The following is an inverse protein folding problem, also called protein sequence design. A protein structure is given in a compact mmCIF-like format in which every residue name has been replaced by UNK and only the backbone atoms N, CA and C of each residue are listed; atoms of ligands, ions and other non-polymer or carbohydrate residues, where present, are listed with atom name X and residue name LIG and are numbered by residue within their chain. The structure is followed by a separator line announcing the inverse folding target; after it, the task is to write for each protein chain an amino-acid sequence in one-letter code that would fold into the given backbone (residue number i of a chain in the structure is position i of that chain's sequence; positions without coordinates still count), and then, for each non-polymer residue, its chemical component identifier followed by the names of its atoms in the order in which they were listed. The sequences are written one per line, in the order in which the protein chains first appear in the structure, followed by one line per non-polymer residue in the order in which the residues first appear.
data_IF_499139947405
#
_entry.id   IF_499139947405
#
_cell.length_a   1.000
_cell.length_b   1.000
_cell.length_c   1.000
_cell.angle_alpha   90.00
_cell.angle_beta   90.00
_cell.angle_gamma   90.00
#
_symmetry.space_group_name_H-M   'P 1'
#
loop_
_entity.id
_entity.type
_entity.pdbx_description
1 polymer ?
#
# COMPACT_ATOMS: atom_id res chain seq x y z
N UNK A 1 2.58 -23.93 22.31
CA UNK A 1 2.69 -22.98 21.65
C UNK A 1 1.81 -22.32 20.96
N UNK A 2 1.06 -21.36 21.04
CA UNK A 2 0.01 -20.61 20.19
C UNK A 2 0.21 -20.48 18.60
N UNK A 3 -0.70 -19.69 18.14
CA UNK A 3 -0.18 -19.61 16.69
C UNK A 3 0.19 -18.10 16.52
N UNK A 4 1.03 -18.05 15.38
CA UNK A 4 1.83 -16.66 15.78
C UNK A 4 1.10 -16.08 14.30
N UNK A 5 1.27 -14.81 14.38
CA UNK A 5 1.40 -13.68 13.33
C UNK A 5 2.46 -13.31 12.70
N UNK A 6 2.15 -12.78 11.56
CA UNK A 6 3.68 -11.99 10.89
C UNK A 6 2.90 -10.69 9.98
N UNK A 7 3.92 -9.55 10.79
CA UNK A 7 3.59 -8.48 10.19
C UNK A 7 4.82 -8.24 8.80
N UNK A 8 4.08 -7.38 7.98
CA UNK A 8 4.81 -6.99 7.23
C UNK A 8 4.81 -5.25 6.88
N UNK A 9 5.72 -4.49 6.68
CA UNK A 9 5.90 -2.99 6.29
C UNK A 9 6.58 -2.87 5.37
N UNK A 10 5.83 -2.06 4.24
CA UNK A 10 6.68 -1.55 3.00
C UNK A 10 6.79 -0.22 3.53
N UNK A 11 8.43 0.23 3.65
CA UNK A 11 8.60 1.70 4.47
C UNK A 11 9.62 2.11 2.91
N UNK A 12 9.74 3.35 2.68
CA UNK A 12 9.92 3.85 1.82
C UNK A 12 11.69 3.39 1.48
N UNK A 13 12.63 3.18 2.97
CA UNK A 13 13.89 2.97 2.46
C UNK A 13 14.44 1.64 2.69
N UNK A 14 13.27 0.31 3.27
CA UNK A 14 13.47 -0.85 3.93
C UNK A 14 11.48 -1.44 3.87
N UNK A 15 11.87 -2.89 3.46
CA UNK A 15 10.56 -3.37 3.96
C UNK A 15 10.95 -4.29 5.77
N UNK A 16 9.88 -4.25 6.21
CA UNK A 16 10.59 -4.68 7.83
C UNK A 16 9.43 -5.95 7.72
N UNK A 17 9.97 -7.44 8.27
CA UNK A 17 8.95 -8.27 8.68
C UNK A 17 8.97 -9.23 10.43
N UNK A 18 8.42 -8.94 10.62
CA UNK A 18 7.89 -9.35 12.15
C UNK A 18 7.14 -10.45 12.39
N UNK A 19 7.92 -11.29 13.42
CA UNK A 19 6.95 -12.53 13.93
C UNK A 19 6.46 -12.13 15.02
N UNK A 20 4.96 -12.16 15.50
CA UNK A 20 4.54 -12.03 16.75
C UNK A 20 4.22 -13.01 17.75
N UNK A 21 4.11 -13.16 18.68
CA UNK A 21 3.40 -14.08 19.56
C UNK A 21 1.45 -13.72 19.74
N UNK A 22 1.01 -14.69 20.15
CA UNK A 22 -0.33 -14.25 20.63
C UNK A 22 -0.16 -12.66 21.55
N UNK A 23 0.78 -12.90 22.36
CA UNK A 23 0.76 -11.74 23.19
C UNK A 23 1.36 -10.09 22.87
N UNK A 24 1.24 -10.53 21.99
CA UNK A 24 2.17 -9.19 20.63
C UNK A 24 3.97 -9.08 21.33
N UNK A 25 4.22 -10.12 21.72
CA UNK A 25 5.59 -10.08 21.74
C UNK A 25 6.50 -10.22 20.58
N UNK A 26 7.25 -9.61 19.74
CA UNK A 26 8.36 -9.97 18.80
C UNK A 26 8.98 -11.17 18.84
N UNK A 27 8.75 -12.39 18.47
CA UNK A 27 9.64 -12.97 17.95
C UNK A 27 10.93 -13.30 17.04
N UNK A 28 10.87 -12.81 16.41
CA UNK A 28 12.31 -12.30 15.62
C UNK A 28 11.62 -11.19 14.51
N UNK A 29 12.57 -10.95 13.64
CA UNK A 29 12.31 -9.70 12.58
C UNK A 29 13.29 -9.77 12.47
N UNK A 30 13.18 -9.15 10.46
CA UNK A 30 14.18 -8.60 9.79
C UNK A 30 14.09 -7.54 8.88
N UNK A 31 14.80 -7.08 8.25
CA UNK A 31 14.81 -5.63 7.43
C UNK A 31 15.59 -5.90 5.97
N UNK A 32 15.18 -5.20 5.10
CA UNK A 32 15.51 -5.77 3.80
C UNK A 32 15.78 -4.13 3.29
N UNK A 33 16.57 -3.63 2.81
CA UNK A 33 16.55 -2.54 2.38
C UNK A 33 16.74 -2.15 0.56
N UNK A 34 16.55 -1.84 0.47
CA UNK A 34 16.21 -1.24 -1.67
C UNK A 34 16.02 0.21 -1.39
N UNK A 35 16.40 0.65 -2.83
CA UNK A 35 16.70 1.97 -3.27
C UNK A 35 15.31 2.38 -3.58
N UNK A 36 15.44 4.20 -3.80
CA UNK A 36 14.91 4.99 -4.37
C UNK A 36 15.71 5.47 -5.12
N UNK A 37 14.96 5.47 -6.37
CA UNK A 37 15.69 6.13 -7.99
C UNK A 37 15.33 7.40 -8.37
N UNK A 38 16.16 8.54 -8.68
CA UNK A 38 15.77 9.79 -8.50
C UNK A 38 15.72 10.40 -10.01
N UNK A 39 15.65 10.00 -11.07
CA UNK A 39 16.23 10.04 -12.54
C UNK A 39 15.43 11.87 -12.90
N UNK A 40 14.43 12.04 -12.43
CA UNK A 40 15.04 13.69 -12.63
C UNK A 40 14.50 14.44 -11.34
N UNK A 41 14.61 15.68 -11.02
CA UNK A 41 14.09 16.61 -10.50
C UNK A 41 12.93 16.38 -9.86
N UNK A 42 12.27 16.35 -9.06
CA UNK A 42 11.29 16.05 -8.11
C UNK A 42 10.27 14.69 -8.51
N UNK A 43 11.25 13.35 -9.22
CA UNK A 43 10.77 12.37 -9.02
C UNK A 43 11.17 11.57 -8.58
N UNK A 44 10.87 10.37 -7.99
CA UNK A 44 10.75 9.65 -6.66
C UNK A 44 10.26 7.88 -6.88
N UNK A 45 10.93 7.08 -7.69
CA UNK A 45 10.05 6.18 -7.83
C UNK A 45 11.06 4.79 -7.30
N UNK A 46 10.19 3.77 -7.20
CA UNK A 46 10.99 2.19 -7.27
C UNK A 46 10.38 1.47 -7.82
N UNK A 47 10.90 0.18 -7.98
CA UNK A 47 10.29 -0.90 -8.95
C UNK A 47 9.90 -1.40 -7.80
N UNK A 48 8.15 -1.79 -7.53
CA UNK A 48 7.59 -2.65 -6.63
C UNK A 48 8.18 -4.42 -6.98
N UNK A 49 8.98 -5.22 -7.62
CA UNK A 49 9.24 -6.35 -7.65
C UNK A 49 10.79 -6.33 -6.25
N UNK A 50 11.22 -4.86 -6.10
CA UNK A 50 11.98 -5.34 -5.16
C UNK A 50 11.96 -5.30 -3.67
N UNK A 51 10.80 -4.62 -3.26
CA UNK A 51 9.36 -5.03 -2.35
C UNK A 51 9.67 -6.27 -1.83
N UNK A 52 8.54 -6.93 -3.09
CA UNK A 52 8.51 -8.50 -2.91
C UNK A 52 9.72 -9.04 -3.08
N UNK A 53 10.95 -8.86 -3.50
CA UNK A 53 12.09 -9.64 -2.96
C UNK A 53 12.64 -9.48 -1.72
N UNK A 54 12.44 -8.29 -1.36
CA UNK A 54 13.15 -8.22 0.44
C UNK A 54 12.30 -8.92 0.80
N UNK A 55 10.68 -8.42 1.23
CA UNK A 55 9.81 -9.15 1.71
C UNK A 55 10.39 -10.73 1.57
N UNK A 56 10.29 -10.98 0.54
CA UNK A 56 10.29 -13.02 0.51
C UNK A 56 11.85 -13.28 1.73
N UNK A 57 13.00 -11.88 1.38
CA UNK A 57 14.57 -12.90 2.18
C UNK A 57 13.63 -12.29 3.77
N UNK A 58 13.10 -11.74 3.95
CA UNK A 58 12.35 -10.93 5.07
C UNK A 58 11.73 -12.11 6.17
N UNK A 59 11.42 -12.75 5.23
CA UNK A 59 10.28 -14.00 5.72
C UNK A 59 11.12 -14.99 6.06
N UNK A 60 12.03 -15.21 4.76
CA UNK A 60 12.87 -16.37 5.33
C UNK A 60 13.61 -16.27 6.13
N UNK A 61 14.30 -15.18 6.37
CA UNK A 61 15.38 -14.48 7.18
C UNK A 61 14.58 -14.77 8.95
N UNK A 62 13.26 -14.11 9.43
CA UNK A 62 12.34 -14.27 10.49
C UNK A 62 12.16 -15.83 10.61
N UNK A 63 11.81 -17.01 9.72
CA UNK A 63 11.60 -18.81 9.78
C UNK A 63 12.90 -19.38 10.41
N UNK A 64 13.72 -18.74 9.76
CA UNK A 64 15.35 -19.64 9.81
C UNK A 64 15.85 -18.72 11.17
N UNK A 65 15.57 -17.25 11.88
CA UNK A 65 15.68 -17.77 13.25
C UNK A 65 15.19 -17.57 14.04
N UNK A 66 13.79 -17.73 13.86
CA UNK A 66 12.50 -18.05 15.11
C UNK A 66 13.09 -19.76 14.84
N UNK A 67 13.06 -20.28 14.01
CA UNK A 67 12.88 -21.84 14.05
C UNK A 67 11.52 -22.57 14.14
N UNK A 68 10.44 -21.40 13.98
CA UNK A 68 9.15 -21.69 14.00
C UNK A 68 8.71 -21.99 12.51
N UNK A 69 7.94 -23.58 12.52
CA UNK A 69 7.52 -23.74 11.46
C UNK A 69 6.37 -22.95 10.41
N UNK A 70 6.42 -22.56 9.37
CA UNK A 70 5.47 -21.82 8.32
C UNK A 70 4.26 -21.79 8.68
N UNK A 71 3.69 -23.05 8.95
CA UNK A 71 2.21 -24.29 9.05
C UNK A 71 1.34 -23.13 10.61
N UNK A 72 2.61 -22.55 11.60
CA UNK A 72 2.21 -21.90 12.70
C UNK A 72 1.36 -20.46 12.68
N UNK A 73 1.85 -20.19 11.60
CA UNK A 73 1.24 -18.75 11.09
C UNK A 73 -0.02 -18.39 10.84
N UNK A 74 -0.54 -17.86 11.79
CA UNK A 74 -2.19 -18.09 11.36
C UNK A 74 -2.99 -16.91 10.68
N UNK A 75 -2.59 -15.58 10.23
CA UNK A 75 -2.12 -14.56 9.63
C UNK A 75 -1.21 -14.23 9.22
N UNK A 76 -1.64 -12.79 8.31
CA UNK A 76 -0.36 -11.88 7.94
C UNK A 76 -1.42 -10.75 7.91
N UNK A 77 -0.85 -9.16 8.30
CA UNK A 77 -0.96 -8.12 8.24
C UNK A 77 -0.09 -7.31 7.86
N UNK A 78 -0.34 -6.84 6.63
CA UNK A 78 0.47 -5.47 5.57
C UNK A 78 -0.16 -4.54 6.18
N UNK A 79 1.54 -3.64 5.93
CA UNK A 79 0.99 -2.54 5.77
C UNK A 79 2.24 -1.30 4.75
N UNK A 80 1.99 -0.45 4.67
CA UNK A 80 3.42 0.01 3.95
C UNK A 80 2.58 1.40 3.55
N UNK A 81 3.93 2.30 3.01
CA UNK A 81 4.24 3.48 2.16
C UNK A 81 2.98 4.15 1.45
N UNK A 82 2.65 5.49 1.92
CA UNK A 82 1.17 6.26 1.10
C UNK A 82 1.51 5.73 0.07
N UNK A 83 0.27 6.30 -1.02
CA UNK A 83 0.69 6.81 -2.19
C UNK A 83 0.64 6.43 -3.22
N UNK A 84 1.28 5.63 -3.19
CA UNK A 84 2.58 4.73 -4.52
C UNK A 84 0.80 4.52 -5.78
N UNK A 85 1.66 4.19 -6.83
CA UNK A 85 0.88 4.37 -8.00
C UNK A 85 1.00 3.21 -8.92
N UNK A 86 0.99 1.78 -8.32
CA UNK A 86 1.70 0.57 -8.76
C UNK A 86 0.88 0.26 -10.28
N UNK A 87 1.23 0.20 -11.27
CA UNK A 87 0.31 -0.03 -12.41
C UNK A 87 0.45 -1.38 -12.50
N UNK A 88 -0.48 -2.53 -12.70
CA UNK A 88 -0.42 -3.89 -12.67
C UNK A 88 -1.36 -4.06 -13.69
N UNK A 89 -0.83 -5.66 -14.43
CA UNK A 89 -1.60 -6.12 -15.79
C UNK A 89 -2.59 -6.50 -14.76
N UNK A 90 -3.50 -7.69 -15.93
CA UNK A 90 -4.47 -9.14 -15.36
C UNK A 90 -3.92 -10.18 -14.32
N UNK A 91 -2.14 -9.93 -14.59
CA UNK A 91 -1.88 -11.11 -14.24
C UNK A 91 -1.09 -10.45 -12.74
N UNK A 92 -0.93 -9.31 -12.20
CA UNK A 92 -1.13 -8.93 -11.26
C UNK A 92 1.14 -8.41 -11.48
N UNK A 93 1.72 -8.29 -12.82
CA UNK A 93 2.51 -7.96 -13.35
C UNK A 93 2.92 -6.45 -12.82
N UNK A 94 4.05 -6.33 -12.56
CA UNK A 94 4.23 -4.31 -12.72
C UNK A 94 4.40 -3.55 -14.33
N UNK A 95 3.67 -2.78 -14.90
CA UNK A 95 4.27 -2.24 -15.99
C UNK A 95 5.38 -1.26 -16.14
N UNK A 96 5.33 -0.96 -14.76
CA UNK A 96 6.37 0.55 -14.70
C UNK A 96 6.67 0.36 -13.35
N UNK A 97 8.32 1.58 -13.14
CA UNK A 97 8.63 1.45 -12.10
C UNK A 97 7.56 2.98 -11.39
N UNK A 98 7.28 2.51 -10.07
CA UNK A 98 6.37 3.21 -9.53
C UNK A 98 6.40 4.59 -9.05
N UNK A 99 5.92 5.69 -9.15
CA UNK A 99 6.14 6.94 -8.05
C UNK A 99 5.37 6.74 -7.24
N UNK A 100 6.59 6.94 -5.96
CA UNK A 100 6.00 6.71 -4.35
C UNK A 100 5.02 8.92 -4.36
N UNK A 101 5.45 8.35 -2.46
CA UNK A 101 4.47 9.55 -2.10
C UNK A 101 5.36 10.87 -2.32
N UNK A 102 6.63 10.71 -2.26
CA UNK A 102 7.72 11.50 -2.28
C UNK A 102 7.67 12.64 -3.87
N UNK A 103 7.22 11.82 -4.98
CA UNK A 103 6.97 12.00 -6.42
C UNK A 103 6.15 13.18 -6.34
N UNK A 104 6.68 14.49 -6.78
CA UNK A 104 6.14 15.53 -7.45
C UNK A 104 5.63 15.89 -8.98
N UNK A 105 5.84 15.06 -9.51
CA UNK A 105 5.81 15.35 -11.33
C UNK A 105 4.98 15.29 -11.58
N UNK A 106 3.69 15.05 -11.04
CA UNK A 106 2.24 15.42 -11.25
C UNK A 106 1.82 16.91 -10.97
N UNK A 107 2.68 18.07 -10.04
CA UNK A 107 1.66 19.04 -10.07
C UNK A 107 1.46 19.76 -10.51
N UNK A 108 1.75 19.64 -11.90
CA UNK A 108 0.73 20.65 -13.00
C UNK A 108 -0.26 20.31 -13.18
N UNK A 109 -0.79 18.65 -13.27
CA UNK A 109 -1.99 17.63 -13.21
C UNK A 109 -3.14 18.04 -11.79
N UNK A 110 -2.43 18.46 -10.91
CA UNK A 110 -3.25 18.61 -9.65
C UNK A 110 -3.62 20.30 -9.54
N UNK A 111 -2.91 21.41 -10.54
CA UNK A 111 -3.19 22.67 -10.55
C UNK A 111 -4.46 22.65 -11.63
N UNK A 112 -4.36 21.45 -12.70
CA UNK A 112 -5.29 21.65 -13.15
C UNK A 112 -7.18 20.91 -13.06
N UNK A 113 -6.13 19.79 -12.23
CA UNK A 113 -7.35 18.93 -12.09
C UNK A 113 -8.51 19.76 -10.27
N UNK A 114 -7.69 20.73 -9.55
CA UNK A 114 -8.43 22.07 -8.80
C UNK A 114 -8.90 22.62 -9.21
N UNK A 115 -8.74 23.45 -10.66
CA UNK A 115 -9.03 24.71 -11.17
C UNK A 115 -10.44 24.15 -11.73
N UNK A 116 -10.53 22.73 -12.74
CA UNK A 116 -11.40 22.07 -13.15
C UNK A 116 -12.37 21.40 -12.71
N UNK A 117 -12.10 20.74 -10.97
CA UNK A 117 -13.49 20.29 -10.57
C UNK A 117 -13.77 21.10 -9.35
N UNK A 118 -12.74 21.93 -8.70
CA UNK A 118 -12.98 22.88 -7.67
C UNK A 118 -12.15 21.98 -6.38
N UNK A 119 -11.23 22.27 -5.84
CA UNK A 119 -10.37 22.24 -4.50
C UNK A 119 -11.43 21.74 -3.50
N UNK A 120 -12.15 22.88 -3.27
CA UNK A 120 -13.60 22.05 -1.68
C UNK A 120 -14.19 21.04 -2.51
N UNK A 121 -14.65 21.13 -3.63
CA UNK A 121 -15.48 19.93 -4.19
C UNK A 121 -14.74 18.58 -3.71
N UNK A 122 -13.42 18.42 -4.39
CA UNK A 122 -12.46 17.24 -3.99
C UNK A 122 -12.49 17.06 -2.29
N UNK A 123 -12.00 18.08 -2.16
CA UNK A 123 -11.87 17.93 -0.24
C UNK A 123 -13.36 17.27 0.47
N UNK A 124 -14.20 18.07 0.08
CA UNK A 124 -15.48 18.00 0.34
C UNK A 124 -16.09 15.90 0.30
N UNK A 125 -15.37 15.53 -0.37
CA UNK A 125 -15.60 13.87 -0.84
C UNK A 125 -14.70 12.96 0.08
N UNK A 126 -13.69 13.72 -0.62
CA UNK A 126 -12.04 12.53 -0.29
C UNK A 126 -11.52 13.10 1.44
N UNK A 127 -11.79 14.01 1.80
CA UNK A 127 -11.23 14.82 3.01
C UNK A 127 -9.57 14.84 3.03
N UNK A 128 -9.12 15.29 1.90
CA UNK A 128 -7.99 15.68 1.57
C UNK A 128 -7.73 16.83 0.36
N UNK A 129 -6.84 17.73 0.56
CA UNK A 129 -6.30 18.12 -1.01
C UNK A 129 -5.55 17.67 -1.45
N UNK A 130 -5.60 17.85 -2.88
CA UNK A 130 -5.51 17.18 -3.90
C UNK A 130 -3.49 17.49 -4.12
N UNK A 131 -2.97 17.09 -3.94
CA UNK A 131 -1.65 17.34 -4.03
C UNK A 131 -1.06 15.96 -4.61
N UNK A 132 0.34 16.62 -5.83
CA UNK A 132 1.42 15.41 -6.27
C UNK A 132 1.46 14.58 -5.45
N UNK A 133 1.72 14.14 -4.28
CA UNK A 133 2.28 13.16 -3.56
C UNK A 133 1.57 12.05 -3.56
N UNK A 134 0.23 12.49 -3.80
CA UNK A 134 -1.08 11.49 -3.83
C UNK A 134 -1.08 10.56 -5.39
N UNK A 135 -2.06 9.38 -5.09
CA UNK A 135 -2.25 8.45 -5.78
C UNK A 135 -2.94 9.28 -7.55
N UNK A 136 -3.72 9.91 -6.93
CA UNK A 136 -5.13 10.58 -8.07
C UNK A 136 -4.28 10.67 -9.29
N UNK A 137 -2.81 12.11 -9.24
CA UNK A 137 -2.76 12.62 -10.56
C UNK A 137 -1.41 12.12 -10.96
N UNK A 138 -0.84 10.89 -10.41
CA UNK A 138 0.15 9.79 -10.79
C UNK A 138 -0.55 8.94 -12.38
N UNK A 139 -1.82 8.75 -12.02
CA UNK A 139 -2.63 7.53 -12.66
C UNK A 139 -2.81 9.10 -14.06
N UNK A 140 -3.38 10.06 -13.77
CA UNK A 140 -3.40 11.01 -14.85
C UNK A 140 -1.99 11.25 -15.64
N UNK A 141 -0.86 11.33 -14.67
CA UNK A 141 0.32 11.45 -15.33
C UNK A 141 0.90 10.64 -16.41
N UNK A 142 0.42 9.28 -16.04
CA UNK A 142 0.64 7.60 -16.88
C UNK A 142 -0.19 7.90 -17.29
N UNK A 143 -1.67 8.20 -17.81
CA UNK A 143 -2.36 8.30 -18.85
C UNK A 143 -1.51 8.99 -20.30
N UNK A 144 -1.36 10.53 -19.83
CA UNK A 144 -0.47 11.53 -20.63
C UNK A 144 0.80 10.76 -20.65
N UNK A 145 1.71 10.48 -20.30
CA UNK A 145 3.11 10.19 -20.51
C UNK A 145 3.34 9.08 -20.76
N UNK A 146 2.58 7.73 -20.37
CA UNK A 146 3.04 6.47 -20.34
C UNK A 146 1.74 5.73 -21.12
N UNK A 147 1.32 6.13 -21.85
CA UNK A 147 0.05 5.67 -22.79
C UNK A 147 -0.22 4.41 -22.84
N UNK A 148 0.75 3.64 -23.41
CA UNK A 148 1.14 1.83 -23.17
C UNK A 148 0.99 1.42 -21.90
N UNK A 149 1.58 2.11 -20.82
CA UNK A 149 1.43 1.55 -19.36
C UNK A 149 -0.33 1.83 -19.24
N UNK A 150 -0.81 2.69 -19.34
CA UNK A 150 -2.01 2.99 -19.69
C UNK A 150 -2.78 1.98 -19.87
N UNK A 151 -2.78 1.80 -20.93
CA UNK A 151 -3.40 1.29 -21.83
C UNK A 151 -3.53 -0.14 -21.32
N UNK A 152 -2.50 -0.91 -21.16
CA UNK A 152 -2.24 -2.11 -20.64
C UNK A 152 -2.54 -2.70 -18.91
N UNK A 153 -2.70 -1.04 -18.13
CA UNK A 153 -2.82 -1.22 -16.66
C UNK A 153 -4.60 -1.92 -16.60
N UNK A 154 -4.80 -2.84 -16.20
CA UNK A 154 -5.72 -3.31 -15.51
C UNK A 154 -6.53 -2.64 -13.89
N UNK A 155 -5.22 -2.87 -12.89
CA UNK A 155 -5.57 -1.92 -11.40
C UNK A 155 -4.26 -1.36 -11.70
N UNK A 156 -4.69 -0.02 -11.00
CA UNK A 156 -3.74 1.02 -9.68
C UNK A 156 -3.80 0.51 -8.79
N UNK A 157 -2.45 -0.36 -7.50
CA UNK A 157 -2.29 -0.77 -6.60
C UNK A 157 -1.51 0.29 -5.78
N UNK A 158 -1.97 0.12 -4.11
CA UNK A 158 -0.98 0.77 -3.22
C UNK A 158 0.39 -0.29 -3.11
N UNK A 159 0.92 0.11 -2.15
CA UNK A 159 2.49 -0.83 -1.81
C UNK A 159 1.99 -1.97 -1.07
N UNK A 160 0.80 -1.74 -0.07
CA UNK A 160 0.40 -3.00 0.96
C UNK A 160 -0.40 -4.10 -0.09
N UNK A 161 -1.39 -3.09 -0.84
CA UNK A 161 -2.27 -3.61 -1.59
C UNK A 161 -1.43 -4.40 -3.08
N UNK A 162 -0.19 -4.02 -3.70
CA UNK A 162 0.74 -5.15 -4.72
C UNK A 162 1.32 -6.38 -3.35
N UNK A 163 1.72 -5.96 -2.33
CA UNK A 163 2.39 -7.18 -2.01
C UNK A 163 1.13 -8.39 -1.28
N UNK A 164 0.01 -7.63 -1.40
CA UNK A 164 -1.88 -8.55 -0.88
C UNK A 164 -1.65 -9.30 -1.78
N UNK A 165 -1.94 -8.99 -3.21
CA UNK A 165 -1.84 -9.24 -4.82
C UNK A 165 -0.37 -10.58 -5.04
N UNK A 166 0.56 -10.37 -4.44
CA UNK A 166 1.92 -11.05 -4.53
C UNK A 166 1.29 -12.37 -3.88
N UNK A 167 0.67 -12.16 -2.58
CA UNK A 167 0.76 -13.28 -1.75
C UNK A 167 -1.10 -14.38 -2.32
N UNK A 168 -1.54 -13.36 -2.65
CA UNK A 168 -3.31 -14.17 -2.64
C UNK A 168 -3.92 -14.12 -3.82
N UNK A 169 -3.32 -13.42 -5.14
CA UNK A 169 -3.58 -13.03 -6.16
C UNK A 169 -4.93 -12.14 -6.44
N UNK A 170 -5.16 -11.45 -5.38
CA UNK A 170 -6.29 -10.67 -4.99
C UNK A 170 -5.60 -8.75 -4.92
N UNK A 171 -6.65 -8.34 -5.77
CA UNK A 171 -6.07 -6.76 -5.89
C UNK A 171 -7.55 -6.31 -5.30
N UNK A 172 -6.71 -5.51 -4.62
CA UNK A 172 -7.53 -4.96 -3.29
C UNK A 172 -7.01 -3.65 -3.04
N UNK A 173 -8.26 -2.89 -2.39
CA UNK A 173 -7.61 -1.80 -1.80
C UNK A 173 -8.02 -1.50 -0.84
N UNK A 174 -7.43 -1.37 0.58
CA UNK A 174 -7.96 -1.04 2.11
C UNK A 174 -8.68 0.44 2.34
N UNK A 175 -9.47 0.59 3.13
CA UNK A 175 -9.86 2.00 3.42
C UNK A 175 -9.12 2.97 3.52
N UNK A 176 -8.24 2.49 4.90
CA UNK A 176 -6.93 3.87 4.83
C UNK A 176 -6.20 3.89 4.03
N UNK A 177 -5.77 3.21 2.90
CA UNK A 177 -4.82 3.91 1.95
C UNK A 177 -6.40 4.53 0.62
N UNK A 178 -7.64 4.58 0.56
CA UNK A 178 -8.14 4.64 -0.04
C UNK A 178 -8.49 6.33 -0.04
N UNK A 179 -8.04 7.22 0.69
CA UNK A 179 -7.98 8.50 1.05
C UNK A 179 -6.84 9.40 -0.04
N UNK A 180 -5.91 8.38 -0.61
CA UNK A 180 -5.22 9.18 -1.20
C UNK A 180 -5.58 8.77 -2.57
N UNK A 181 -6.48 8.38 -3.04
CA UNK A 181 -7.24 8.63 -4.18
C UNK A 181 -8.46 9.21 -3.99
N UNK A 182 -8.37 10.65 -4.49
CA UNK A 182 -9.49 11.75 -4.39
C UNK A 182 -10.83 11.39 -4.87
N UNK A 183 -10.67 10.23 -5.66
CA UNK A 183 -12.41 9.47 -5.68
C UNK A 183 -12.84 8.31 -5.03
N UNK A 184 -12.17 8.41 -3.59
CA UNK A 184 -12.89 7.56 -2.61
C UNK A 184 -13.58 8.77 -1.78
N UNK A 185 -15.32 8.13 -1.59
CA UNK A 185 -15.59 8.89 -0.75
C UNK A 185 -15.44 8.39 0.87
N UNK A 186 -14.81 9.27 1.63
CA UNK A 186 -14.79 9.30 2.88
C UNK A 186 -15.78 9.27 3.75
N UNK A 187 -17.13 9.25 3.18
CA UNK A 187 -18.33 9.50 4.21
C UNK A 187 -19.22 8.01 4.02
N UNK A 188 -18.77 7.49 2.48
CA UNK A 188 -19.94 6.27 2.16
C UNK A 188 -18.44 5.07 2.71
N UNK A 189 -16.96 5.37 2.35
CA UNK A 189 -16.06 4.25 2.47
C UNK A 189 -15.97 3.30 0.95
N UNK A 190 -16.66 4.30 -0.04
CA UNK A 190 -16.56 3.53 -1.33
C UNK A 190 -16.15 4.58 -2.48
N UNK A 191 -15.77 4.11 -3.83
CA UNK A 191 -15.78 5.12 -4.53
C UNK A 191 -17.19 5.64 -5.36
N UNK A 192 -16.36 7.14 -5.21
CA UNK A 192 -17.46 7.85 -5.92
C UNK A 192 -17.44 8.02 -7.29
N UNK A 193 -18.65 7.80 -8.18
CA UNK A 193 -18.31 7.68 -9.44
C UNK A 193 -18.25 8.88 -10.29
N UNK A 194 -19.52 9.79 -9.40
CA UNK A 194 -19.31 11.41 -10.22
C UNK A 194 -17.88 12.16 -10.22
N UNK A 195 -16.56 11.48 -9.38
CA UNK A 195 -15.83 11.66 -8.85
C UNK A 195 -14.66 11.45 -9.90
N UNK A 196 -15.01 10.28 -9.66
CA UNK A 196 -14.41 9.56 -10.79
C UNK A 196 -14.39 10.03 -12.17
N UNK A 197 -15.49 9.98 -12.77
CA UNK A 197 -15.55 11.21 -14.03
C UNK A 197 -15.21 12.03 -13.80
N UNK A 198 -15.33 13.25 -13.23
CA UNK A 198 -14.72 14.48 -12.68
C UNK A 198 -13.39 14.64 -12.86
N UNK A 199 -12.68 13.75 -12.28
CA UNK A 199 -10.90 13.56 -12.51
C UNK A 199 -10.38 12.93 -13.39
N UNK A 200 -11.08 12.25 -14.45
CA UNK A 200 -11.20 11.68 -15.52
C UNK A 200 -10.40 10.19 -15.24
N UNK A 201 -10.52 9.02 -14.14
CA UNK A 201 -10.56 8.22 -13.91
C UNK A 201 -11.24 7.26 -13.42
N UNK A 202 -10.74 6.11 -15.14
CA UNK A 202 -11.85 5.51 -14.85
C UNK A 202 -11.85 4.41 -13.25
N UNK A 203 -13.31 3.73 -12.92
CA UNK A 203 -13.49 3.32 -11.98
C UNK A 203 -13.24 1.82 -12.11
N UNK A 204 -13.07 1.16 -13.25
CA UNK A 204 -12.76 0.01 -13.61
C UNK A 204 -10.79 0.09 -13.53
N UNK A 205 -10.14 1.13 -13.33
CA UNK A 205 -8.81 0.91 -12.75
C UNK A 205 -8.56 0.87 -11.02
N UNK A 206 -9.39 1.18 -10.29
CA UNK A 206 -10.01 0.93 -9.61
C UNK A 206 -9.88 -0.36 -8.56
N UNK A 207 -9.07 -0.54 -7.67
CA UNK A 207 -9.66 -2.08 -7.06
C UNK A 207 -10.63 -2.17 -6.30
N UNK A 208 -11.32 -3.62 -5.74
CA UNK A 208 -12.40 -3.89 -4.84
C UNK A 208 -11.67 -3.12 -3.17
N UNK A 209 -12.68 -2.33 -2.83
CA UNK A 209 -12.63 -1.70 -1.50
C UNK A 209 -13.16 -3.15 -0.27
N UNK A 210 -11.76 -3.22 0.89
CA UNK A 210 -11.97 -3.96 2.18
C UNK A 210 -11.76 -3.14 2.93
N UNK A 211 -12.38 -3.51 4.28
CA UNK A 211 -11.69 -2.83 5.82
C UNK A 211 -10.06 -3.79 6.12
N UNK A 212 -9.47 -2.83 6.63
CA UNK A 212 -7.81 -3.34 7.03
C UNK A 212 -8.31 -4.31 7.72
N UNK A 213 -8.37 -5.13 8.33
CA UNK A 213 -8.51 -5.98 8.91
C UNK A 213 -9.36 -7.56 8.48
N UNK A 214 -9.97 -6.97 7.36
CA UNK A 214 -10.76 -7.65 6.72
C UNK A 214 -9.72 -8.49 6.16
N UNK A 215 -9.88 -10.53 6.01
CA UNK A 215 -9.19 -11.42 5.44
C UNK A 215 -9.92 -11.32 3.79
N UNK A 216 -8.98 -11.11 3.08
CA UNK A 216 -9.23 -10.80 1.21
C UNK A 216 -8.61 -11.99 1.02
N UNK A 217 -8.31 -13.15 0.88
CA UNK A 217 -7.47 -14.42 0.81
C UNK A 217 -6.48 -15.38 1.62
N UNK A 218 -5.92 -16.01 1.15
CA UNK A 218 -4.66 -17.13 1.30
C UNK A 218 -3.75 -16.80 0.79
N UNK A 219 -2.38 -17.15 1.44
CA UNK A 219 -1.39 -17.85 0.54
C UNK A 219 -1.02 -18.82 -0.77
N UNK A 220 -1.18 -18.61 -1.96
CA UNK A 220 -0.89 -19.05 -2.90
C UNK A 220 0.29 -19.75 -2.66
N UNK A 221 0.00 -21.29 -3.53
CA UNK A 221 1.03 -22.34 -3.68
C UNK A 221 2.41 -21.81 -4.50
N UNK A 222 1.87 -21.09 -5.09
CA UNK A 222 3.16 -19.79 -5.89
C UNK A 222 3.64 -19.04 -5.01
N UNK A 223 3.29 -17.76 -3.96
CA UNK A 223 3.73 -17.60 -3.06
C UNK A 223 4.74 -17.86 -1.63
N UNK A 224 4.10 -18.97 -1.22
CA UNK A 224 4.27 -19.93 -0.31
C UNK A 224 6.06 -20.26 -1.39
N UNK A 225 6.14 -21.06 -2.37
CA UNK A 225 7.24 -21.24 -3.09
C UNK A 225 8.24 -20.32 -2.79
N UNK A 226 7.87 -19.00 -3.17
CA UNK A 226 8.83 -17.76 -2.86
C UNK A 226 9.35 -17.51 -1.76
N UNK A 227 7.94 -17.26 -0.99
CA UNK A 227 8.57 -16.52 0.08
C UNK A 227 8.93 -17.96 1.60
N UNK A 228 8.62 -18.81 1.35
CA UNK A 228 8.55 -19.81 2.07
C UNK A 228 7.76 -20.01 3.76
N UNK A 229 6.71 -19.27 3.18
CA UNK A 229 5.37 -19.21 3.72
C UNK A 229 4.34 -20.85 3.52
N UNK A 230 3.73 -20.98 4.82
CA UNK A 230 2.40 -22.16 4.07
C UNK A 230 1.55 -21.33 3.30
N UNK A 231 1.24 -22.49 2.12
CA UNK A 231 -0.12 -21.99 1.43
C UNK A 231 -1.47 -22.48 2.38
N UNK A 232 -2.34 -21.47 1.78
CA UNK A 232 -3.40 -21.50 3.19
C UNK A 232 -3.29 -20.66 3.91
N UNK A 233 -2.41 -19.63 4.55
CA UNK A 233 -1.86 -18.66 5.77
C UNK A 233 -3.37 -17.33 4.86
N UNK A 234 -4.00 -17.31 6.38
CA UNK A 234 -4.94 -16.10 5.67
C UNK A 234 -4.05 -14.58 5.64
N UNK A 235 -4.66 -14.09 4.82
CA UNK A 235 -4.06 -12.85 4.76
C UNK A 235 -5.13 -11.76 4.79
N UNK A 236 -4.91 -10.52 5.48
CA UNK A 236 -5.78 -9.37 5.38
C UNK A 236 -5.46 -8.11 4.68
N UNK A 237 -6.34 -7.09 4.41
CA UNK A 237 -6.55 -6.11 3.62
C UNK A 237 -5.46 -5.05 3.65
N UNK A 238 -5.06 -5.20 4.63
CA UNK A 238 -3.34 -4.64 5.66
C UNK A 238 -4.02 -2.68 5.64
N UNK A 239 -2.90 -2.14 5.66
CA UNK A 239 -3.49 -0.58 5.48
C UNK A 239 -2.01 0.49 5.22
N UNK A 240 -1.99 1.47 5.29
CA UNK A 240 -1.26 2.86 5.55
C UNK A 240 0.00 2.79 6.80
N UNK A 241 0.79 2.82 6.08
CA UNK A 241 1.86 2.23 7.45
C UNK A 241 1.80 3.18 8.59
N UNK A 242 1.32 4.71 8.51
CA UNK A 242 0.96 5.73 9.15
C UNK A 242 0.03 5.43 10.37
N UNK A 243 -1.38 4.51 9.93
CA UNK A 243 -2.44 4.32 10.35
C UNK A 243 -2.13 3.25 11.38
N UNK A 244 -1.68 2.35 10.97
CA UNK A 244 -0.86 0.93 11.36
C UNK A 244 -0.13 1.29 12.45
N UNK A 245 0.78 2.07 12.31
CA UNK A 245 1.98 2.62 13.47
C UNK A 245 1.08 3.16 14.60
N UNK A 246 0.28 4.33 14.28
CA UNK A 246 -0.33 4.57 15.23
C UNK A 246 -1.56 3.25 16.26
N UNK A 247 -2.11 2.56 15.02
CA UNK A 247 -2.65 1.99 16.29
C UNK A 247 -1.75 0.57 17.06
N UNK A 248 -0.75 0.42 16.06
CA UNK A 248 0.31 -0.55 17.08
C UNK A 248 1.40 0.70 17.80
N UNK A 249 0.80 1.80 18.19
CA UNK A 249 1.66 2.40 19.39
C UNK A 249 0.67 2.30 20.59
N UNK A 250 -0.21 2.05 20.33
CA UNK A 250 -1.63 1.64 21.48
C UNK A 250 -2.41 3.05 21.16
N UNK A 251 -2.67 4.32 19.68
CA UNK A 251 -3.34 4.87 20.35
C UNK A 251 -4.83 4.66 19.66
N UNK A 252 -5.33 4.50 20.71
CA UNK A 252 -6.68 4.13 20.29
C UNK A 252 -7.86 5.14 21.28
N UNK A 253 -7.65 5.67 22.02
CA UNK A 253 -8.49 7.22 22.71
C UNK A 253 -8.43 8.39 22.25
N UNK A 254 -9.31 8.86 21.88
CA UNK A 254 -9.28 10.29 21.63
C UNK A 254 -8.76 11.57 22.55
N UNK A 255 -7.41 11.97 22.36
CA UNK A 255 -6.75 12.99 22.31
C UNK A 255 -4.99 12.23 22.92
N UNK A 256 -5.39 10.80 23.02
CA UNK A 256 -3.90 9.91 22.96
C UNK A 256 -3.25 10.34 21.71
N UNK A 257 -1.99 10.82 21.81
CA UNK A 257 -1.06 11.01 20.62
C UNK A 257 0.21 10.22 20.41
N UNK A 258 0.68 10.01 19.31
CA UNK A 258 1.75 9.42 18.70
C UNK A 258 2.48 10.42 17.73
N UNK A 259 3.81 10.37 18.17
CA UNK A 259 4.86 11.22 17.27
C UNK A 259 5.75 9.91 16.20
N UNK A 260 5.51 10.04 14.61
CA UNK A 260 6.33 9.49 14.35
C UNK A 260 7.42 9.99 13.69
N UNK A 261 8.88 9.24 13.49
CA UNK A 261 10.55 9.71 12.97
C UNK A 261 9.95 8.95 12.03
N UNK A 262 11.13 9.18 10.68
CA UNK A 262 11.60 8.37 9.23
C UNK A 262 11.58 9.66 8.22
N UNK A 263 11.62 9.10 7.24
CA UNK A 263 11.86 9.77 6.08
C UNK A 263 11.27 11.12 6.36
N UNK A 264 9.92 11.13 6.85
CA UNK A 264 9.21 12.00 7.24
C UNK A 264 8.78 12.50 8.69
N UNK A 265 8.61 13.37 9.42
CA UNK A 265 7.75 13.39 10.82
C UNK A 265 6.29 13.70 10.45
N UNK A 266 5.67 13.29 11.42
CA UNK A 266 4.35 13.60 11.47
C UNK A 266 3.78 13.28 12.86
N UNK A 267 2.43 13.47 13.26
CA UNK A 267 1.65 13.43 14.74
C UNK A 267 0.28 13.15 14.31
N UNK A 268 -0.08 11.99 14.81
CA UNK A 268 -1.44 11.71 15.08
C UNK A 268 -2.14 11.86 16.24
N UNK A 269 -3.27 12.21 16.54
CA UNK A 269 -3.84 12.70 17.25
C UNK A 269 -5.23 11.90 17.70
#
# INVERSE_FOLDING_TARGET
MGPYLLGIDIGTSACKVALFDQGGNVISSASEEYEVSYPKPGWAEQNPEDWWTGICRGIKGVLEQSKIPAGQIAGIGIDGQSWAAVAVDREGNVLADTPIWMDTRANDICKELNDRVGEKRIFEISGNSLQPSYTTAKIIWYQRNLPQVYEHTYKILQSNSYIACKLTGKMTQDVSQGYGLHCFDMHTGTWNREMCEALGIPEGLLPEIYSCHEVIGTVTDHAAAQSGLAAGTPVVAGGLDAACGTLGAGVIHSGETQEQGGQAGGMSI
#
